data_IF_770817769341
#
_entry.id   IF_770817769341
#
_cell.length_a   1.000
_cell.length_b   1.000
_cell.length_c   1.000
_cell.angle_alpha   90.00
_cell.angle_beta   90.00
_cell.angle_gamma   90.00
#
_symmetry.space_group_name_H-M   'P 1'
#
loop_
_entity.id
_entity.type
_entity.pdbx_description
1 polymer ?
#
# COMPACT_ATOMS: atom_id res chain seq x y z
N UNK A 1 -19.95 -3.64 16.09
CA UNK A 1 -19.41 -4.59 15.45
C UNK A 1 -18.98 -4.61 14.01
N UNK A 2 -18.01 -5.11 13.79
CA UNK A 2 -17.71 -5.54 11.88
C UNK A 2 -19.14 -6.84 11.61
N UNK A 3 -19.16 -6.56 10.15
CA UNK A 3 -20.00 -7.71 9.26
C UNK A 3 -19.11 -8.70 8.90
N UNK A 4 -18.41 -8.49 8.89
CA UNK A 4 -17.56 -9.20 8.35
C UNK A 4 -15.91 -9.15 8.64
N UNK A 5 -15.32 -10.26 9.56
CA UNK A 5 -14.33 -10.09 10.67
C UNK A 5 -13.32 -10.72 9.50
N UNK A 6 -12.17 -10.32 9.50
CA UNK A 6 -10.98 -10.69 8.74
C UNK A 6 -9.76 -10.54 9.37
N UNK A 7 -8.29 -11.05 8.90
CA UNK A 7 -7.32 -10.66 9.44
C UNK A 7 -7.19 -8.87 9.00
N UNK A 8 -7.49 -8.41 8.13
CA UNK A 8 -6.84 -7.12 7.56
C UNK A 8 -7.51 -6.15 8.54
N UNK A 9 -9.06 -6.37 8.83
CA UNK A 9 -9.71 -5.66 9.79
C UNK A 9 -9.97 -5.67 10.67
N UNK A 10 -9.07 -6.40 11.16
CA UNK A 10 -8.16 -6.68 12.69
C UNK A 10 -6.65 -6.26 13.08
N UNK A 11 -6.26 -5.75 12.11
CA UNK A 11 -4.77 -5.49 11.51
C UNK A 11 -4.97 -3.88 11.87
N UNK A 12 -6.49 -3.27 11.04
CA UNK A 12 -6.39 -1.29 11.41
C UNK A 12 -7.18 -1.46 11.88
N UNK A 13 -8.17 -2.27 12.52
CA UNK A 13 -9.43 -1.50 12.92
C UNK A 13 -10.20 -0.97 12.06
N UNK A 14 -10.80 -1.35 11.35
CA UNK A 14 -11.65 -1.28 10.32
C UNK A 14 -13.02 -2.01 10.36
N UNK A 15 -14.02 -1.12 10.36
CA UNK A 15 -15.35 -2.24 10.12
C UNK A 15 -15.52 -3.19 8.67
N UNK A 16 -15.27 -2.73 7.45
CA UNK A 16 -15.36 -3.10 6.89
C UNK A 16 -13.94 -3.62 5.72
N UNK A 17 -13.71 -4.86 5.37
CA UNK A 17 -12.15 -5.00 4.48
C UNK A 17 -12.40 -4.88 3.60
N UNK A 18 -12.15 -3.41 3.09
CA UNK A 18 -12.45 -2.50 1.92
C UNK A 18 -11.27 -1.97 2.14
N UNK A 19 -10.48 -1.75 1.25
CA UNK A 19 -9.46 -0.63 0.95
C UNK A 19 -9.89 0.46 -0.51
N UNK A 20 -9.18 1.21 0.08
CA UNK A 20 -9.85 2.64 -0.87
C UNK A 20 -8.26 2.05 -2.07
N UNK A 21 -8.91 2.12 -3.51
CA UNK A 21 -7.11 2.07 -3.89
C UNK A 21 -6.44 3.65 -4.15
N UNK A 22 -4.81 3.52 -3.92
CA UNK A 22 -4.34 4.97 -3.93
C UNK A 22 -4.37 5.32 -5.21
N UNK A 23 -5.36 5.89 -6.45
CA UNK A 23 -5.37 6.30 -7.48
C UNK A 23 -4.77 8.03 -7.77
N UNK A 24 -4.07 8.06 -8.44
CA UNK A 24 -3.18 9.31 -8.21
C UNK A 24 -4.59 10.19 -9.39
N UNK A 25 -4.26 11.47 -9.20
CA UNK A 25 -5.58 12.65 -9.66
C UNK A 25 -7.18 11.69 -9.13
N UNK A 26 -7.58 10.93 -9.21
CA UNK A 26 -9.03 10.44 -9.12
C UNK A 26 -9.26 10.18 -7.36
N UNK A 27 -8.11 9.49 -6.14
CA UNK A 27 -8.85 9.37 -5.05
C UNK A 27 -7.74 10.35 -4.72
N UNK A 28 -8.09 11.69 -4.80
CA UNK A 28 -7.79 12.32 -3.43
C UNK A 28 -7.72 12.40 -1.78
N UNK A 29 -7.95 13.31 -1.06
CA UNK A 29 -7.80 13.23 0.61
C UNK A 29 -9.26 12.90 0.76
N UNK A 30 -10.06 14.10 0.14
CA UNK A 30 -11.68 14.15 0.53
C UNK A 30 -12.32 12.18 0.28
N UNK A 31 -11.91 11.82 -0.68
CA UNK A 31 -12.49 10.43 -1.17
C UNK A 31 -11.88 9.33 0.21
N UNK A 32 -10.38 9.38 0.34
CA UNK A 32 -9.73 8.37 1.16
C UNK A 32 -10.35 8.72 2.95
N UNK A 33 -10.60 9.90 3.13
CA UNK A 33 -11.11 10.81 4.26
C UNK A 33 -13.04 9.94 4.56
N UNK A 34 -13.32 9.97 3.26
CA UNK A 34 -15.13 9.68 3.05
C UNK A 34 -15.00 7.93 3.34
N UNK A 35 -14.12 7.44 2.76
CA UNK A 35 -13.52 5.50 2.76
C UNK A 35 -13.50 5.51 4.30
N UNK A 36 -12.30 6.01 5.01
CA UNK A 36 -12.17 5.76 6.29
C UNK A 36 -13.39 6.13 7.24
N UNK A 37 -13.90 7.16 7.06
CA UNK A 37 -15.35 7.80 7.51
C UNK A 37 -16.37 6.36 7.79
N UNK A 38 -16.80 6.06 6.55
CA UNK A 38 -17.51 4.93 6.47
C UNK A 38 -17.28 3.28 6.80
N UNK A 39 -16.19 3.12 7.13
CA UNK A 39 -15.18 2.34 8.32
C UNK A 39 -14.64 1.40 6.97
N UNK A 40 -13.89 1.73 5.98
CA UNK A 40 -13.17 1.22 5.34
C UNK A 40 -11.73 1.96 5.98
N UNK A 41 -10.79 1.58 4.82
CA UNK A 41 -9.58 2.12 4.49
C UNK A 41 -8.67 3.03 3.67
N UNK A 42 -9.19 4.52 3.96
CA UNK A 42 -9.05 5.22 2.70
C UNK A 42 -7.42 5.13 2.72
N UNK A 43 -6.91 5.18 1.37
CA UNK A 43 -5.41 4.88 1.05
C UNK A 43 -5.32 6.62 -0.46
N UNK A 44 -4.58 6.82 -0.21
CA UNK A 44 -3.93 8.44 -1.43
C UNK A 44 -2.81 8.19 -1.66
N UNK A 45 -3.40 8.28 -3.19
CA UNK A 45 -2.28 7.89 -4.26
C UNK A 45 -1.49 9.00 -4.85
N UNK A 46 0.69 8.70 -4.21
CA UNK A 46 1.37 10.24 -4.75
C UNK A 46 1.88 9.30 -5.69
N UNK A 47 1.82 9.71 -6.76
CA UNK A 47 2.60 9.38 -7.79
C UNK A 47 3.26 10.91 -8.49
N UNK A 48 4.71 11.31 -8.47
CA UNK A 48 5.48 12.34 -8.32
C UNK A 48 5.25 13.14 -7.02
N UNK A 49 4.62 12.99 -5.96
CA UNK A 49 4.64 13.83 -4.79
C UNK A 49 6.03 14.10 -4.15
N UNK A 50 5.76 15.59 -3.98
CA UNK A 50 6.70 16.19 -3.58
C UNK A 50 6.36 15.78 -1.62
N UNK A 51 7.55 15.87 -0.91
CA UNK A 51 7.46 16.27 0.97
C UNK A 51 6.20 17.21 1.28
N UNK A 52 6.19 18.37 0.53
CA UNK A 52 5.43 19.32 0.92
C UNK A 52 3.81 18.42 0.34
N UNK A 53 3.84 18.00 -1.19
CA UNK A 53 2.68 17.67 -1.62
C UNK A 53 1.77 16.42 -0.35
N UNK A 54 2.78 15.88 -0.30
CA UNK A 54 2.43 14.85 0.57
C UNK A 54 1.96 14.96 1.74
N UNK A 55 2.38 16.10 2.58
CA UNK A 55 2.34 16.35 3.82
C UNK A 55 0.73 17.02 3.78
N UNK A 56 0.91 17.79 2.90
CA UNK A 56 -0.30 18.81 2.66
C UNK A 56 -1.56 17.67 2.16
N UNK A 57 -1.67 16.34 1.65
CA UNK A 57 -2.62 15.77 1.73
C UNK A 57 -2.91 15.24 2.63
N UNK A 58 -1.87 14.56 3.54
CA UNK A 58 -2.03 13.82 4.72
C UNK A 58 -2.89 14.32 5.66
N UNK A 59 -2.38 15.94 6.07
CA UNK A 59 -3.38 16.76 6.68
C UNK A 59 -4.44 16.98 6.18
N UNK A 60 -4.58 17.41 4.87
CA UNK A 60 -6.10 17.01 4.26
C UNK A 60 -7.12 15.62 4.65
N UNK A 61 -6.70 14.96 4.38
CA UNK A 61 -7.04 13.64 5.29
C UNK A 61 -7.89 13.61 6.52
N UNK A 62 -6.88 14.08 7.74
CA UNK A 62 -6.97 14.05 8.76
C UNK A 62 -8.14 15.39 9.53
N UNK A 63 -7.91 16.05 8.29
CA UNK A 63 -8.97 17.25 8.90
C UNK A 63 -10.41 16.96 8.63
N UNK A 64 -10.72 16.34 7.66
CA UNK A 64 -12.03 15.73 7.50
C UNK A 64 -12.34 14.27 8.01
N UNK A 65 -11.52 13.64 8.77
CA UNK A 65 -12.29 11.96 9.62
C UNK A 65 -12.88 12.44 10.69
N UNK A 66 -13.54 11.90 11.05
CA UNK A 66 -14.61 12.23 11.87
C UNK A 66 -13.89 11.72 13.16
N UNK A 67 -13.07 10.39 13.09
CA UNK A 67 -12.51 10.29 14.16
C UNK A 67 -11.03 10.69 14.14
N UNK A 68 -10.24 11.28 14.97
CA UNK A 68 -9.16 11.95 14.50
C UNK A 68 -7.66 10.83 14.98
N UNK A 69 -8.57 9.43 14.90
CA UNK A 69 -7.24 8.31 15.26
C UNK A 69 -7.66 7.26 13.80
N UNK A 70 -8.45 7.45 13.03
CA UNK A 70 -8.85 6.48 12.14
C UNK A 70 -7.97 6.38 11.22
N UNK A 71 -7.65 5.12 10.76
CA UNK A 71 -6.65 4.45 9.83
C UNK A 71 -6.53 5.01 8.54
N UNK A 72 -5.38 5.70 7.72
CA UNK A 72 -5.22 5.55 6.21
C UNK A 72 -4.33 5.13 6.04
N UNK A 73 -4.02 5.15 4.35
CA UNK A 73 -2.69 4.69 4.00
C UNK A 73 -2.26 5.38 3.02
N UNK A 74 -1.07 5.76 2.69
CA UNK A 74 -0.55 6.33 1.13
C UNK A 74 0.36 5.00 0.34
N UNK A 75 -0.14 5.25 -0.53
CA UNK A 75 0.39 4.17 -2.03
C UNK A 75 1.44 5.02 -2.37
N UNK A 76 2.65 4.83 -3.19
CA UNK A 76 3.39 5.32 -3.87
C UNK A 76 4.30 4.46 -4.87
N UNK A 77 4.17 4.62 -6.17
CA UNK A 77 4.69 4.46 -7.04
C UNK A 77 6.39 4.11 -7.06
N UNK A 78 6.65 2.83 -6.80
CA UNK A 78 8.36 2.23 -6.65
C UNK A 78 8.66 1.62 -7.72
N UNK A 79 8.94 1.85 -9.47
CA UNK A 79 9.39 0.81 -10.12
C UNK A 79 10.89 0.85 -10.10
N UNK A 80 11.12 -0.16 -10.66
CA UNK A 80 12.89 -0.55 -10.81
C UNK A 80 13.11 0.27 -11.40
N UNK A 81 14.34 0.76 -11.02
CA UNK A 81 15.19 1.74 -11.61
C UNK A 81 16.78 1.04 -11.90
N UNK A 82 17.22 1.04 -13.49
CA UNK A 82 18.43 0.29 -13.56
C UNK A 82 17.97 -1.05 -14.18
N UNK A 83 19.29 -2.00 -14.42
CA UNK A 83 19.11 -3.53 -14.66
C UNK A 83 18.02 -3.67 -15.88
N UNK A 84 17.87 -4.68 -15.77
CA UNK A 84 16.53 -4.94 -16.84
C UNK A 84 15.14 -4.56 -16.52
N UNK A 85 15.02 -2.78 -16.40
CA UNK A 85 14.21 -2.37 -15.91
C UNK A 85 13.22 -2.37 -17.34
N UNK A 86 11.68 -2.68 -17.17
CA UNK A 86 11.00 -2.43 -18.50
C UNK A 86 10.67 -0.64 -18.67
N UNK A 87 10.00 -0.44 -19.60
CA UNK A 87 9.18 1.15 -19.81
C UNK A 87 9.20 1.74 -19.01
N UNK A 88 9.42 1.93 -17.71
CA UNK A 88 8.76 2.45 -16.26
C UNK A 88 10.74 2.41 -15.78
N UNK A 89 11.75 2.82 -16.62
CA UNK A 89 12.89 3.14 -16.21
C UNK A 89 13.14 4.59 -15.10
N UNK A 90 12.45 5.01 -14.83
CA UNK A 90 12.23 6.19 -13.79
C UNK A 90 11.85 6.21 -12.44
N UNK A 91 12.76 6.57 -11.71
CA UNK A 91 11.92 7.18 -10.37
C UNK A 91 11.24 8.46 -10.54
N UNK A 92 9.86 7.73 -9.77
CA UNK A 92 9.01 8.76 -9.85
C UNK A 92 8.91 9.66 -8.69
N UNK A 93 9.89 9.45 -7.32
CA UNK A 93 9.96 10.17 -6.33
C UNK A 93 11.58 11.14 -6.53
N UNK A 94 11.92 11.20 -7.71
CA UNK A 94 13.22 12.02 -8.08
C UNK A 94 14.49 12.05 -6.84
N UNK A 95 14.97 10.83 -6.09
CA UNK A 95 15.14 10.47 -4.78
C UNK A 95 14.48 11.17 -3.72
N UNK A 96 13.45 11.35 -3.48
CA UNK A 96 13.02 11.88 -2.39
C UNK A 96 11.90 11.17 -1.90
N UNK A 97 11.79 9.81 -2.02
CA UNK A 97 11.80 8.37 -1.30
C UNK A 97 11.83 8.50 -0.06
N UNK A 98 13.25 8.78 0.48
CA UNK A 98 13.88 8.86 2.34
C UNK A 98 12.84 9.77 2.91
N UNK A 99 12.57 11.12 2.20
CA UNK A 99 11.86 12.38 3.16
C UNK A 99 10.19 11.59 3.32
N UNK A 100 9.95 11.05 1.54
CA UNK A 100 8.81 10.96 1.95
C UNK A 100 7.85 9.70 2.78
N UNK A 101 9.03 8.43 2.90
CA UNK A 101 8.83 7.94 4.21
C UNK A 101 9.10 8.74 5.49
N UNK A 102 9.82 9.19 5.16
CA UNK A 102 9.75 10.03 6.85
C UNK A 102 8.35 10.96 7.38
N UNK A 103 8.25 11.62 5.93
CA UNK A 103 6.88 12.38 6.35
C UNK A 103 5.73 11.23 6.66
N UNK A 104 5.56 9.81 6.10
CA UNK A 104 4.07 9.03 6.02
C UNK A 104 4.34 8.52 7.80
N UNK A 105 5.97 8.10 8.50
CA UNK A 105 6.26 7.81 10.05
C UNK A 105 5.29 9.18 10.36
N UNK A 106 5.81 10.32 10.37
CA UNK A 106 5.21 11.58 11.20
C UNK A 106 4.55 11.37 11.58
N UNK A 107 3.27 11.72 10.22
CA UNK A 107 2.04 12.05 10.27
C UNK A 107 1.44 10.58 10.49
N UNK A 108 1.68 10.12 10.60
CA UNK A 108 1.00 8.40 11.35
C UNK A 108 0.28 7.90 10.31
N UNK A 109 1.08 7.62 9.09
CA UNK A 109 0.01 6.62 8.41
C UNK A 109 0.05 5.09 8.72
N UNK A 110 -1.16 4.35 8.58
CA UNK A 110 -1.84 2.99 9.47
C UNK A 110 -1.10 2.17 8.21
N UNK A 111 -0.75 2.32 6.63
CA UNK A 111 -0.75 1.44 6.02
C UNK A 111 0.51 2.01 4.76
N UNK A 112 1.65 1.91 4.42
CA UNK A 112 2.40 1.82 2.79
C UNK A 112 1.75 0.69 1.60
N UNK A 113 1.59 1.30 1.04
CA UNK A 113 1.33 0.35 -0.35
C UNK A 113 2.73 0.98 -1.13
N UNK A 114 3.53 -0.19 -1.49
CA UNK A 114 4.20 -0.26 -2.93
C UNK A 114 3.52 -0.95 -3.88
N UNK A 115 3.24 0.32 -4.88
CA UNK A 115 3.16 -0.35 -6.77
C UNK A 115 4.04 0.14 -7.73
N UNK A 116 3.34 -1.09 -8.15
CA UNK A 116 4.51 -0.50 -9.99
C UNK A 116 5.82 -1.82 -9.52
N UNK A 117 6.27 -1.66 -8.03
CA UNK A 117 7.14 -2.42 -8.12
C UNK A 117 7.71 -2.80 -6.73
N UNK A 118 8.88 -2.96 -5.93
CA UNK A 118 8.98 -3.52 -4.78
C UNK A 118 9.86 -2.64 -4.16
N UNK A 119 9.30 -2.08 -3.20
CA UNK A 119 9.85 -1.49 -1.99
C UNK A 119 11.82 -1.56 -1.73
N UNK A 120 12.68 -1.03 -1.72
CA UNK A 120 13.77 -0.73 -1.39
C UNK A 120 13.50 -1.63 0.35
N UNK A 121 14.47 -2.56 0.71
CA UNK A 121 14.55 -3.50 1.80
C UNK A 121 14.27 -2.47 3.06
N UNK A 122 15.40 -0.89 2.75
CA UNK A 122 15.74 -0.09 4.24
C UNK A 122 14.29 0.42 4.32
N UNK A 123 13.28 1.24 3.51
CA UNK A 123 12.23 1.77 3.27
C UNK A 123 11.35 0.63 4.16
N UNK A 124 10.94 -0.73 3.81
CA UNK A 124 10.39 -1.75 4.51
C UNK A 124 10.67 -1.63 6.17
N UNK A 125 12.20 -2.04 6.41
CA UNK A 125 12.83 -1.85 8.09
C UNK A 125 12.60 -0.62 8.25
N UNK A 126 12.19 0.67 7.97
CA UNK A 126 12.10 1.63 8.52
C UNK A 126 10.87 1.97 8.72
N UNK A 127 9.87 1.89 8.32
CA UNK A 127 8.43 2.03 8.17
C UNK A 127 8.09 0.82 8.94
N UNK A 128 8.38 -0.77 9.53
CA UNK A 128 8.45 -1.75 10.70
C UNK A 128 8.88 -1.32 11.65
N UNK A 129 9.54 -0.50 12.05
CA UNK A 129 10.20 0.69 13.07
C UNK A 129 9.61 1.29 13.92
N UNK A 130 8.65 1.85 12.82
CA UNK A 130 7.40 2.75 13.23
C UNK A 130 6.05 2.19 13.43
N UNK A 131 6.29 0.99 13.38
CA UNK A 131 5.10 0.00 13.24
C UNK A 131 4.28 0.15 12.31
N UNK A 132 4.52 0.24 10.94
CA UNK A 132 3.79 0.21 9.19
C UNK A 132 3.60 -0.79 8.65
N UNK A 133 2.87 -1.52 8.32
CA UNK A 133 2.87 -2.65 7.50
C UNK A 133 2.99 -2.08 6.17
N UNK A 134 3.76 -2.42 5.45
CA UNK A 134 4.01 -2.79 3.78
C UNK A 134 2.71 -3.80 3.11
N UNK A 135 2.50 -3.10 2.45
CA UNK A 135 1.49 -3.83 1.11
C UNK A 135 1.92 -3.74 -0.28
N UNK A 136 2.35 -4.69 -0.82
CA UNK A 136 2.71 -4.72 -2.18
C UNK A 136 1.55 -5.28 -3.23
N UNK A 137 1.68 -4.45 -4.48
CA UNK A 137 1.16 -4.91 -5.69
C UNK A 137 1.43 -5.65 -6.18
N UNK A 138 1.24 -6.67 -6.73
CA UNK A 138 1.42 -7.84 -7.52
C UNK A 138 0.43 -8.03 -8.33
N UNK A 139 0.95 -8.27 -10.14
CA UNK A 139 0.07 -8.77 -11.46
C UNK A 139 0.73 -9.88 -11.94
N UNK A 140 1.41 -10.68 -11.24
CA UNK A 140 1.70 -12.04 -11.45
C UNK A 140 2.60 -13.07 -10.33
N UNK A 141 2.26 -14.06 -10.28
CA UNK A 141 2.30 -14.94 -9.06
C UNK A 141 4.19 -15.16 -8.42
N UNK A 142 4.76 -15.14 -9.83
CA UNK A 142 6.25 -14.63 -9.54
C UNK A 142 6.78 -13.59 -8.78
N UNK A 143 5.80 -12.46 -8.73
CA UNK A 143 6.48 -11.41 -7.93
C UNK A 143 6.30 -11.35 -6.45
N UNK A 144 5.21 -12.04 -6.15
CA UNK A 144 4.81 -12.62 -4.48
C UNK A 144 6.41 -12.90 -3.49
N UNK A 145 7.48 -14.16 -4.42
CA UNK A 145 8.28 -14.52 -4.05
C UNK A 145 9.11 -13.19 -3.77
N UNK A 146 9.78 -12.15 -4.67
CA UNK A 146 10.62 -10.69 -4.13
C UNK A 146 10.05 -10.21 -3.10
N UNK A 147 8.84 -10.24 -3.23
CA UNK A 147 8.27 -8.91 -2.16
C UNK A 147 8.18 -9.35 -1.14
N UNK A 148 7.66 -10.74 -1.06
CA UNK A 148 8.20 -11.42 0.36
C UNK A 148 9.36 -11.14 1.09
N UNK A 149 10.68 -11.77 -0.19
CA UNK A 149 12.03 -11.19 0.09
C UNK A 149 12.54 -10.23 0.58
N UNK A 150 12.01 -8.96 0.86
CA UNK A 150 12.59 -7.76 1.66
C UNK A 150 10.96 -7.35 2.69
N UNK A 151 10.59 -8.64 2.90
CA UNK A 151 9.42 -8.24 4.24
C UNK A 151 8.49 -7.87 4.38
N UNK A 152 7.31 -7.67 3.27
CA UNK A 152 6.58 -6.99 2.81
C UNK A 152 4.92 -7.99 4.06
N UNK A 153 4.39 -7.24 4.51
CA UNK A 153 3.33 -8.03 5.12
C UNK A 153 2.08 -7.92 4.50
N UNK A 154 1.45 -7.45 3.58
CA UNK A 154 0.44 -8.04 2.67
C UNK A 154 0.63 -8.02 1.00
N UNK A 155 -0.04 -9.22 0.53
CA UNK A 155 -0.12 -9.02 -0.85
C UNK A 155 -1.17 -8.59 -1.36
N UNK A 156 -0.94 -7.38 -2.16
CA UNK A 156 -2.79 -6.98 -3.42
C UNK A 156 -2.32 -7.48 -4.63
N UNK A 157 -3.23 -9.09 -4.80
CA UNK A 157 -3.26 -9.29 -5.95
C UNK A 157 -4.52 -8.30 -7.14
N UNK A 158 -3.39 -7.89 -8.29
CA UNK A 158 -4.14 -6.82 -8.89
C UNK A 158 -4.32 -7.58 -10.50
N UNK A 159 -5.78 -8.25 -10.68
CA UNK A 159 -5.59 -8.92 -12.03
C UNK A 159 -5.69 -8.13 -13.30
N UNK A 160 -6.08 -8.12 -14.44
CA UNK A 160 -5.59 -7.43 -15.39
C UNK A 160 -6.73 -7.01 -15.73
N UNK A 161 -8.21 -7.52 -14.97
CA UNK A 161 -9.50 -6.44 -14.89
C UNK A 161 -9.50 -5.15 -14.15
N UNK A 162 -8.11 -4.78 -13.42
CA UNK A 162 -7.69 -3.69 -12.73
C UNK A 162 -7.36 -1.91 -13.48
N UNK A 163 -7.66 -1.57 -12.76
CA UNK A 163 -7.76 0.17 -13.47
C UNK A 163 -6.01 0.18 -13.52
N UNK A 164 -5.67 1.14 -14.19
CA UNK A 164 -4.01 1.33 -14.21
C UNK A 164 -2.94 0.91 -14.90
N UNK A 165 -2.22 1.09 -14.37
CA UNK A 165 -0.75 0.18 -14.19
C UNK A 165 -1.32 -1.93 -13.98
N UNK A 166 -1.48 -2.11 -14.62
CA UNK A 166 -1.90 -3.72 -14.38
C UNK A 166 -1.35 -4.97 -14.86
N UNK A 167 -1.19 -5.94 -14.01
CA UNK A 167 -0.70 -7.35 -14.90
C UNK A 167 -1.67 -7.93 -15.92
N UNK A 168 -1.08 -8.79 -16.42
CA UNK A 168 -2.02 -9.37 -18.15
C UNK A 168 -2.86 -10.51 -17.24
N UNK A 169 -2.64 -11.17 -16.13
CA UNK A 169 -3.24 -12.65 -15.52
C UNK A 169 -4.55 -12.05 -14.71
N UNK A 170 -5.62 -12.91 -15.08
CA UNK A 170 -6.75 -12.43 -14.71
C UNK A 170 -7.30 -12.72 -13.40
N UNK A 171 -8.24 -12.22 -12.54
CA UNK A 171 -7.97 -11.86 -10.79
C UNK A 171 -8.61 -13.50 -10.64
N UNK A 172 -9.40 -14.02 -11.09
CA UNK A 172 -9.74 -15.27 -11.08
C UNK A 172 -8.80 -16.53 -10.84
N UNK A 173 -7.45 -16.14 -11.63
CA UNK A 173 -6.43 -16.79 -11.42
C UNK A 173 -5.36 -16.74 -10.55
N UNK A 174 -5.17 -15.64 -10.77
CA UNK A 174 -3.89 -14.80 -10.44
C UNK A 174 -4.55 -14.67 -8.43
N UNK A 175 -5.33 -14.54 -7.86
CA UNK A 175 -5.67 -14.49 -6.19
C UNK A 175 -5.24 -15.70 -5.98
N UNK A 176 -6.32 -16.92 -6.38
CA UNK A 176 -5.88 -18.37 -5.77
C UNK A 176 -4.16 -19.04 -5.72
N UNK A 177 -3.33 -18.19 -7.28
CA UNK A 177 -1.83 -18.23 -7.33
C UNK A 177 -1.20 -17.54 -6.10
N UNK A 178 -1.47 -16.38 -5.62
CA UNK A 178 -0.96 -15.69 -4.55
C UNK A 178 -1.46 -16.18 -3.64
N UNK A 179 -2.43 -16.54 -3.39
CA UNK A 179 -2.36 -17.53 -1.70
C UNK A 179 -1.61 -18.61 -1.56
N UNK A 180 -1.65 -19.75 -2.80
CA UNK A 180 -0.61 -20.57 -2.71
C UNK A 180 0.49 -20.16 -2.39
N UNK A 181 1.46 -18.91 -3.10
CA UNK A 181 2.57 -18.59 -3.23
C UNK A 181 2.96 -17.97 -1.75
N UNK A 182 1.76 -17.43 -0.54
CA UNK A 182 2.09 -17.02 0.52
C UNK A 182 2.01 -17.93 1.24
N UNK A 183 1.49 -19.30 1.25
CA UNK A 183 1.28 -20.03 2.08
C UNK A 183 2.97 -20.58 2.96
N UNK A 184 2.30 -20.49 4.25
CA UNK A 184 3.46 -20.74 5.25
C UNK A 184 4.34 -19.88 6.08
N UNK A 185 4.01 -18.67 4.75
CA UNK A 185 4.84 -17.31 5.03
C UNK A 185 3.76 -16.33 6.07
N UNK A 186 5.11 -15.88 6.80
CA UNK A 186 4.45 -14.72 7.98
C UNK A 186 4.94 -13.31 8.00
N UNK A 187 4.50 -12.25 8.13
CA UNK A 187 4.93 -11.29 8.07
C UNK A 187 5.89 -10.82 9.61
N UNK A 188 6.73 -9.77 8.81
CA UNK A 188 8.08 -9.61 9.76
C UNK A 188 7.62 -8.84 10.96
N UNK A 189 6.35 -7.92 11.18
CA UNK A 189 6.21 -7.08 11.63
C UNK A 189 5.14 -7.46 12.44
N UNK A 190 3.95 -8.25 12.04
CA UNK A 190 3.17 -8.60 12.69
C UNK A 190 3.51 -10.75 13.65
N UNK A 191 3.62 -11.11 12.79
CA UNK A 191 4.10 -12.44 13.08
C UNK A 191 2.95 -13.31 12.76
N UNK A 192 1.92 -12.59 12.17
CA UNK A 192 0.84 -13.16 11.26
C UNK A 192 0.65 -13.52 10.03
N UNK A 193 0.02 -14.66 9.66
CA UNK A 193 0.51 -15.17 7.97
C UNK A 193 -0.21 -13.64 7.47
N UNK A 194 1.06 -13.40 6.02
CA UNK A 194 0.78 -12.85 5.10
C UNK A 194 -0.26 -12.73 4.17
#
# INVERSE_FOLDING_TARGET
MSVISTPVTELFGIKHPILLAGMNVAAGSELAAAVTNAGGLGVIGGHGYTPKILRQQIRAIKADLKDKNAPFGVDLLIPQVGGNARKTNKDYQNGQLPQLIDIIIEEKARLFVSAVGIPPKWAVDKLHAAGIPVMNMVGHPKHVARALSVGVDLICAQGGEGGGHTGDVPCSLLIPACVDAVKGKTSPLTGKPV
#
